data_IF_611694686994
#
_entry.id   IF_611694686994
#
_cell.length_a   1.000
_cell.length_b   1.000
_cell.length_c   1.000
_cell.angle_alpha   90.00
_cell.angle_beta   90.00
_cell.angle_gamma   90.00
#
_symmetry.space_group_name_H-M   'P 1'
#
loop_
_entity.id
_entity.type
_entity.pdbx_description
1 polymer ?
#
# COMPACT_ATOMS: atom_id res chain seq x y z
N UNK A 1 -16.18 24.24 14.35
CA UNK A 1 -16.64 24.32 12.89
C UNK A 1 -16.32 23.30 11.61
N UNK A 2 -14.51 22.85 12.05
CA UNK A 2 -13.78 21.80 11.51
C UNK A 2 -14.35 20.63 10.82
N UNK A 3 -15.10 20.05 12.34
CA UNK A 3 -15.00 18.75 11.84
C UNK A 3 -16.41 18.06 10.90
N UNK A 4 -17.17 19.53 11.12
CA UNK A 4 -18.51 19.24 9.84
C UNK A 4 -17.99 19.36 8.86
N UNK A 5 -16.57 19.90 8.33
CA UNK A 5 -16.39 20.46 6.84
C UNK A 5 -15.77 19.17 6.76
N UNK A 6 -14.94 18.54 7.62
CA UNK A 6 -14.09 17.24 7.30
C UNK A 6 -15.36 15.91 7.02
N UNK A 7 -16.55 15.87 8.04
CA UNK A 7 -17.53 14.96 7.49
C UNK A 7 -18.29 15.37 6.34
N UNK A 8 -18.31 16.68 5.90
CA UNK A 8 -18.67 16.71 4.76
C UNK A 8 -17.83 16.16 3.34
N UNK A 9 -16.55 16.83 3.34
CA UNK A 9 -15.54 16.32 2.76
C UNK A 9 -15.42 14.39 2.34
N UNK A 10 -15.48 14.15 3.50
CA UNK A 10 -15.27 12.85 3.93
C UNK A 10 -17.17 12.03 3.04
N UNK A 11 -17.90 12.63 3.32
CA UNK A 11 -19.02 12.44 2.82
C UNK A 11 -19.40 12.61 1.12
N UNK A 12 -18.72 13.45 0.60
CA UNK A 12 -18.21 13.50 -0.58
C UNK A 12 -17.92 12.59 -1.27
N UNK A 13 -16.26 12.60 -0.83
CA UNK A 13 -15.62 11.44 -0.88
C UNK A 13 -16.36 9.75 -1.14
N UNK A 14 -16.96 9.33 -0.11
CA UNK A 14 -18.07 7.91 0.14
C UNK A 14 -18.90 7.67 -1.06
N UNK A 15 -19.65 9.61 -1.05
CA UNK A 15 -20.56 9.29 -2.01
C UNK A 15 -20.05 9.12 -3.95
N UNK A 16 -19.34 9.81 -3.56
CA UNK A 16 -18.57 9.41 -5.49
C UNK A 16 -18.02 7.68 -5.19
N UNK A 17 -17.85 7.08 -4.27
CA UNK A 17 -17.17 5.48 -4.37
C UNK A 17 -18.78 5.03 -4.58
N UNK A 18 -19.63 5.41 -3.76
CA UNK A 18 -21.32 4.23 -4.23
C UNK A 18 -21.26 4.69 -5.36
N UNK A 19 -21.56 5.83 -6.56
CA UNK A 19 -21.51 6.00 -7.65
C UNK A 19 -20.70 5.58 -8.55
N UNK A 20 -19.34 5.15 -8.56
CA UNK A 20 -18.08 4.32 -8.98
C UNK A 20 -18.81 3.05 -8.94
N UNK A 21 -18.73 2.87 -7.58
CA UNK A 21 -18.80 1.26 -6.67
C UNK A 21 -19.59 0.59 -6.92
N UNK A 22 -20.85 1.27 -6.31
CA UNK A 22 -22.34 0.66 -4.88
C UNK A 22 -21.63 0.51 -3.68
N UNK A 23 -20.46 0.75 -3.52
CA UNK A 23 -20.32 1.02 -1.81
C UNK A 23 -19.76 2.33 -1.40
N UNK A 24 -19.67 2.24 0.01
CA UNK A 24 -19.45 4.11 0.69
C UNK A 24 -17.66 3.59 1.21
N UNK A 25 -17.15 4.49 1.71
CA UNK A 25 -15.82 4.38 2.59
C UNK A 25 -15.94 4.08 3.10
N UNK A 26 -15.12 3.04 4.38
CA UNK A 26 -15.00 2.83 5.58
C UNK A 26 -15.07 4.23 6.84
N UNK A 27 -16.35 4.13 7.54
CA UNK A 27 -16.69 4.97 8.85
C UNK A 27 -15.55 6.28 9.05
N UNK A 28 -15.71 7.36 8.77
CA UNK A 28 -15.01 8.19 9.47
C UNK A 28 -14.76 7.88 11.10
N UNK A 29 -13.94 7.86 11.86
CA UNK A 29 -13.97 8.01 13.25
C UNK A 29 -14.15 9.33 13.94
N UNK A 30 -15.61 10.04 13.61
CA UNK A 30 -15.97 10.95 14.15
C UNK A 30 -16.14 11.15 15.93
N UNK A 31 -16.71 9.91 16.43
CA UNK A 31 -16.71 9.98 18.08
C UNK A 31 -15.72 9.68 18.39
N UNK A 32 -14.56 9.37 18.27
CA UNK A 32 -13.10 9.26 18.74
C UNK A 32 -12.83 10.54 18.93
N UNK A 33 -12.46 11.40 17.68
CA UNK A 33 -12.12 12.73 17.41
C UNK A 33 -12.58 14.03 18.03
N UNK A 34 -14.20 13.64 18.53
CA UNK A 34 -15.23 14.65 19.23
C UNK A 34 -14.29 14.79 20.63
N UNK A 35 -13.92 13.50 21.13
CA UNK A 35 -13.81 13.66 23.26
C UNK A 35 -12.89 14.78 23.05
N UNK A 36 -13.56 15.47 23.89
CA UNK A 36 -12.58 16.85 24.39
C UNK A 36 -11.67 16.99 25.65
N UNK A 37 -11.50 15.73 25.60
CA UNK A 37 -9.81 15.17 26.29
C UNK A 37 -8.85 14.39 25.29
N UNK A 38 -8.99 14.42 23.88
CA UNK A 38 -8.40 13.29 22.96
C UNK A 38 -7.25 14.03 23.14
N UNK A 39 -5.61 13.15 23.44
CA UNK A 39 -4.37 13.90 23.33
C UNK A 39 -4.46 13.82 21.67
N UNK A 40 -3.36 14.67 21.31
CA UNK A 40 -2.58 14.91 20.05
C UNK A 40 -2.38 13.06 19.46
N UNK A 41 -1.41 12.65 20.23
CA UNK A 41 -1.02 11.03 20.12
C UNK A 41 -2.37 10.43 19.59
N UNK A 42 -4.00 10.42 20.44
CA UNK A 42 -4.54 9.45 20.34
C UNK A 42 -5.41 10.14 18.85
N UNK A 43 -5.48 10.99 18.38
CA UNK A 43 -5.92 11.83 17.19
C UNK A 43 -5.13 11.16 16.25
N UNK A 44 -4.20 11.66 16.30
CA UNK A 44 -2.76 10.38 15.12
C UNK A 44 -3.21 9.62 15.12
N UNK A 45 -3.27 8.72 15.95
CA UNK A 45 -3.54 7.35 15.77
C UNK A 45 -4.83 7.16 15.66
N UNK A 46 -6.01 7.46 15.38
CA UNK A 46 -7.38 7.21 15.20
C UNK A 46 -7.21 7.53 13.56
N UNK A 47 -6.33 8.92 12.91
CA UNK A 47 -6.60 9.22 12.19
C UNK A 47 -5.85 8.14 10.95
N UNK A 48 -4.26 8.16 11.95
CA UNK A 48 -3.59 7.13 10.87
C UNK A 48 -4.61 5.70 10.50
N UNK A 49 -4.79 4.89 11.91
CA UNK A 49 -5.80 3.92 11.25
C UNK A 49 -6.78 3.86 10.37
N UNK A 50 -7.49 5.15 10.27
CA UNK A 50 -8.50 5.02 9.15
C UNK A 50 -8.09 5.57 7.74
N UNK A 51 -7.37 6.35 7.53
CA UNK A 51 -6.49 6.97 6.69
C UNK A 51 -5.94 5.82 5.70
N UNK A 52 -4.72 5.25 6.46
CA UNK A 52 -3.41 4.90 6.16
C UNK A 52 -3.86 3.23 6.01
N UNK A 53 -4.67 2.67 6.52
CA UNK A 53 -5.27 1.45 6.78
C UNK A 53 -7.01 1.17 5.95
N UNK A 54 -8.13 1.81 6.55
CA UNK A 54 -9.37 1.72 5.84
C UNK A 54 -9.65 2.26 4.84
N UNK A 55 -9.33 3.56 4.53
CA UNK A 55 -8.73 4.07 3.58
C UNK A 55 -7.88 4.12 2.11
N UNK A 56 -6.44 3.13 3.10
CA UNK A 56 -5.93 2.98 2.07
C UNK A 56 -6.51 2.47 0.26
N UNK A 57 -7.42 1.52 0.10
CA UNK A 57 -7.54 0.86 -0.95
C UNK A 57 -7.91 1.52 -2.20
N UNK A 58 -8.62 2.96 -1.61
CA UNK A 58 -9.29 3.98 -2.51
C UNK A 58 -8.58 4.73 -2.56
N UNK A 59 -7.35 5.32 -1.74
CA UNK A 59 -6.61 6.42 -1.99
C UNK A 59 -5.44 5.65 -3.20
N UNK A 60 -4.78 4.43 -2.89
CA UNK A 60 -4.13 3.70 -4.03
C UNK A 60 -4.73 3.80 -5.10
N UNK A 61 -6.00 3.70 -5.62
CA UNK A 61 -6.43 3.92 -6.64
C UNK A 61 -6.75 5.48 -7.25
N UNK A 62 -7.20 6.31 -6.49
CA UNK A 62 -7.38 7.66 -6.65
C UNK A 62 -5.91 8.50 -6.90
N UNK A 63 -4.89 8.06 -5.78
CA UNK A 63 -3.68 9.46 -5.60
C UNK A 63 -2.77 9.12 -7.32
N UNK A 64 -3.03 8.01 -8.21
CA UNK A 64 -2.32 8.57 -9.63
C UNK A 64 -3.18 8.93 -10.49
N UNK A 65 -4.20 9.66 -9.98
CA UNK A 65 -5.32 10.01 -10.80
C UNK A 65 -5.52 11.42 -11.01
N UNK A 66 -4.49 12.12 -9.52
CA UNK A 66 -5.04 13.47 -9.24
C UNK A 66 -3.68 14.35 -10.62
N UNK A 67 -3.85 15.54 -10.71
CA UNK A 67 -2.56 16.03 -11.46
C UNK A 67 -1.66 16.00 -10.53
N UNK A 68 -0.53 16.98 -10.65
CA UNK A 68 0.49 17.04 -9.63
C UNK A 68 0.49 17.61 -8.53
N UNK A 69 -0.49 18.81 -8.42
CA UNK A 69 -0.42 19.31 -7.10
C UNK A 69 -1.41 18.46 -6.56
N UNK A 70 -2.55 18.00 -6.98
CA UNK A 70 -3.50 16.95 -6.29
C UNK A 70 -2.90 16.10 -5.38
N UNK A 71 -2.18 15.50 -6.11
CA UNK A 71 -1.02 14.37 -5.77
C UNK A 71 -0.05 14.69 -4.60
N UNK A 72 0.29 15.84 -4.92
CA UNK A 72 1.33 16.54 -3.77
C UNK A 72 0.39 16.98 -2.53
N UNK A 73 -0.34 17.30 -2.71
CA UNK A 73 -0.97 16.99 -1.19
C UNK A 73 -1.52 16.65 -0.73
N UNK A 74 -1.82 14.93 -1.51
CA UNK A 74 -2.53 13.52 -0.92
C UNK A 74 -1.04 12.83 -0.18
N UNK A 75 0.09 13.21 -0.70
CA UNK A 75 1.67 12.41 -0.50
C UNK A 75 2.30 13.36 0.16
N UNK A 76 1.74 15.12 0.77
CA UNK A 76 2.41 15.49 2.21
C UNK A 76 1.43 15.25 3.11
N UNK A 77 0.28 15.33 2.90
CA UNK A 77 -0.61 15.10 4.43
C UNK A 77 -0.18 13.53 4.95
N UNK A 78 0.00 12.37 3.83
CA UNK A 78 0.13 11.30 4.06
C UNK A 78 1.90 11.16 4.83
N UNK A 79 2.33 11.98 4.02
CA UNK A 79 3.78 11.63 5.16
C UNK A 79 4.00 12.37 6.66
N UNK A 80 2.88 13.88 6.36
CA UNK A 80 2.97 14.37 8.11
C UNK A 80 2.03 13.41 8.69
N UNK A 81 1.22 12.67 7.98
CA UNK A 81 0.66 11.99 9.41
C UNK A 81 1.32 10.36 10.01
N UNK A 82 2.27 9.89 8.70
CA UNK A 82 3.38 8.71 9.23
C UNK A 82 4.46 8.85 9.91
N UNK A 83 4.76 10.59 10.06
CA UNK A 83 5.95 11.52 10.91
C UNK A 83 5.67 11.43 12.12
N UNK A 84 4.13 12.06 12.00
CA UNK A 84 3.59 12.02 13.88
C UNK A 84 3.51 11.01 14.02
N UNK A 85 3.29 9.79 13.32
CA UNK A 85 2.67 8.57 14.11
C UNK A 85 4.08 8.01 14.78
N UNK A 86 5.01 8.40 13.66
CA UNK A 86 6.50 7.49 14.23
C UNK A 86 6.89 8.56 15.34
N UNK A 87 6.61 9.64 15.53
CA UNK A 87 7.46 10.63 17.01
C UNK A 87 6.61 9.77 17.95
N UNK A 88 5.40 9.36 17.67
CA UNK A 88 4.86 8.98 18.78
C UNK A 88 5.02 7.27 19.40
N UNK A 89 5.77 6.67 18.32
CA UNK A 89 5.76 5.17 18.76
C UNK A 89 7.20 5.15 18.60
N UNK A 90 8.46 5.50 17.96
CA UNK A 90 10.13 5.43 17.82
C UNK A 90 10.59 6.61 18.04
N UNK A 91 11.51 6.50 18.85
CA UNK A 91 12.61 7.58 19.34
C UNK A 91 13.56 7.51 17.71
N UNK A 92 13.23 7.52 16.65
CA UNK A 92 14.08 7.39 15.40
C UNK A 92 14.36 9.17 15.15
N UNK A 93 15.41 9.77 14.96
CA UNK A 93 15.84 10.93 15.29
C UNK A 93 15.68 12.35 13.56
N UNK A 94 15.77 11.27 12.27
CA UNK A 94 15.53 12.37 11.15
C UNK A 94 13.92 12.77 11.06
N UNK A 95 13.03 11.69 11.31
CA UNK A 95 11.87 11.67 11.29
C UNK A 95 11.21 12.70 12.64
N UNK A 96 11.78 12.41 13.41
CA UNK A 96 11.47 13.32 15.12
C UNK A 96 11.28 14.80 14.35
N UNK A 97 12.67 15.31 13.58
CA UNK A 97 12.84 16.53 13.24
C UNK A 97 11.83 17.39 12.34
N UNK A 98 11.26 16.92 11.62
CA UNK A 98 10.40 16.72 10.59
C UNK A 98 9.15 17.30 11.75
N UNK A 99 8.62 16.06 12.02
CA UNK A 99 7.40 16.00 12.87
C UNK A 99 7.10 17.21 14.03
N UNK A 100 8.31 17.67 15.12
CA UNK A 100 8.67 18.63 15.64
C UNK A 100 8.48 20.01 14.79
N UNK A 101 9.31 20.09 13.70
CA UNK A 101 9.50 21.31 13.26
C UNK A 101 7.89 22.00 12.98
N UNK A 102 7.40 20.85 12.22
CA UNK A 102 5.87 20.85 11.93
C UNK A 102 4.83 20.99 12.74
N UNK A 103 5.24 20.79 14.55
CA UNK A 103 4.42 21.13 15.59
C UNK A 103 5.00 22.44 16.01
N UNK A 104 6.17 23.16 15.79
CA UNK A 104 6.49 24.08 15.94
C UNK A 104 5.99 25.46 15.10
N UNK A 105 6.20 24.81 14.18
CA UNK A 105 5.36 26.31 13.03
C UNK A 105 4.07 26.24 13.10
N UNK A 106 3.02 25.53 13.81
CA UNK A 106 1.65 25.80 14.24
C UNK A 106 1.37 27.09 15.60
N UNK A 107 2.66 27.55 15.93
CA UNK A 107 2.87 28.40 17.21
C UNK A 107 2.97 29.74 16.57
N UNK A 108 1.70 30.80 16.57
CA UNK A 108 2.26 32.52 16.69
C UNK A 108 2.27 32.46 18.12
N UNK A 109 3.83 32.69 18.60
CA UNK A 109 4.00 33.28 19.85
C UNK A 109 3.72 32.34 21.08
N UNK A 110 3.35 31.23 21.22
CA UNK A 110 3.70 30.20 22.85
C UNK A 110 4.88 29.50 22.28
N UNK A 111 5.56 29.17 23.78
CA UNK A 111 6.51 28.70 23.80
C UNK A 111 6.98 26.99 23.30
N UNK A 112 5.35 26.30 23.30
CA UNK A 112 5.03 25.09 22.79
C UNK A 112 3.34 24.97 22.76
N UNK A 113 2.92 24.09 21.10
CA UNK A 113 1.62 24.03 20.97
C UNK A 113 1.07 23.16 22.27
N UNK A 114 -0.10 23.80 22.12
CA UNK A 114 -1.19 23.10 22.98
C UNK A 114 -1.74 21.36 22.33
N UNK A 115 -2.45 20.43 22.86
CA UNK A 115 -2.75 19.27 22.04
C UNK A 115 -4.04 19.13 20.97
N UNK A 116 -5.10 20.66 21.44
CA UNK A 116 -6.15 21.04 20.91
C UNK A 116 -5.45 22.23 19.63
N UNK A 117 -4.31 22.77 19.84
CA UNK A 117 -4.01 23.47 18.50
C UNK A 117 -3.44 22.26 17.32
N UNK A 118 -2.96 21.63 17.98
CA UNK A 118 -2.07 20.74 17.00
C UNK A 118 -3.18 19.47 16.65
N UNK A 119 -4.14 19.30 17.07
CA UNK A 119 -5.20 18.58 16.51
C UNK A 119 -6.29 19.47 15.39
N UNK A 120 -6.89 20.56 15.93
CA UNK A 120 -7.33 21.16 14.69
C UNK A 120 -6.54 21.74 13.93
N UNK A 121 -4.94 21.84 13.72
CA UNK A 121 -4.60 22.01 12.88
C UNK A 121 -3.90 20.92 11.82
N UNK A 122 -3.99 19.70 12.39
CA UNK A 122 -4.00 17.94 11.65
C UNK A 122 -5.22 17.47 11.10
N UNK A 123 -6.67 18.35 11.72
CA UNK A 123 -7.87 18.36 11.07
C UNK A 123 -8.14 19.17 9.59
N UNK A 124 -7.55 20.54 9.63
CA UNK A 124 -7.20 21.30 8.29
C UNK A 124 -6.27 20.26 7.16
N UNK A 125 -5.48 19.83 7.78
CA UNK A 125 -4.72 19.07 6.73
C UNK A 125 -5.15 18.22 6.56
N UNK A 126 -6.02 17.01 7.19
CA UNK A 126 -6.90 16.23 6.56
C UNK A 126 -8.40 16.88 6.07
N UNK A 127 -8.72 17.66 5.98
CA UNK A 127 -9.82 18.24 5.51
C UNK A 127 -9.04 18.49 4.15
N UNK A 128 -8.36 18.87 3.85
CA UNK A 128 -7.74 19.42 2.47
C UNK A 128 -7.10 18.13 1.70
N UNK A 129 -6.74 17.23 2.38
CA UNK A 129 -6.75 15.66 1.42
C UNK A 129 -7.70 15.68 1.14
N UNK A 130 -9.03 15.30 1.94
CA UNK A 130 -9.96 14.52 1.74
C UNK A 130 -11.47 15.44 0.69
N UNK A 131 -10.69 16.76 0.46
CA UNK A 131 -11.52 17.76 -0.28
C UNK A 131 -10.57 16.95 -2.15
N UNK A 132 -9.36 17.20 -1.70
CA UNK A 132 -8.52 16.58 -2.97
C UNK A 132 -8.88 15.28 -3.19
N UNK A 133 -9.09 14.14 -2.68
CA UNK A 133 -9.08 13.02 -3.01
C UNK A 133 -11.04 12.95 -2.95
N UNK A 134 -11.88 13.54 -2.58
CA UNK A 134 -13.34 13.96 -3.20
C UNK A 134 -13.14 14.54 -4.34
N UNK A 135 -12.55 15.02 -4.70
CA UNK A 135 -12.38 15.71 -6.49
C UNK A 135 -12.31 15.04 -7.01
N UNK A 136 -10.83 14.13 -7.22
CA UNK A 136 -10.48 13.29 -7.87
C UNK A 136 -11.48 12.23 -7.58
N UNK A 137 -11.75 11.66 -6.42
CA UNK A 137 -13.38 10.27 -6.53
C UNK A 137 -14.62 11.10 -7.80
N UNK A 138 -14.99 11.87 -7.78
CA UNK A 138 -16.12 12.87 -8.20
C UNK A 138 -15.60 12.74 -9.93
N UNK A 139 -13.71 13.19 -9.90
CA UNK A 139 -13.86 13.22 -11.76
C UNK A 139 -13.91 11.73 -12.32
N UNK A 140 -13.39 10.72 -11.54
CA UNK A 140 -13.48 8.96 -11.76
C UNK A 140 -14.82 8.48 -11.42
N UNK A 141 -15.88 9.04 -11.11
CA UNK A 141 -17.38 8.51 -10.75
C UNK A 141 -18.11 9.03 -11.89
N UNK A 142 -17.45 9.92 -12.65
CA UNK A 142 -18.14 10.54 -13.75
C UNK A 142 -17.72 9.40 -14.87
N UNK A 143 -16.53 8.89 -14.95
CA UNK A 143 -16.11 8.79 -15.97
C UNK A 143 -16.27 7.42 -16.45
N UNK A 144 -17.24 6.30 -17.26
CA UNK A 144 -17.46 5.24 -17.41
C UNK A 144 -16.17 4.11 -17.33
N UNK A 145 -15.43 4.71 -18.00
CA UNK A 145 -13.77 3.79 -17.76
C UNK A 145 -13.27 4.10 -16.62
N UNK A 146 -13.06 4.80 -15.88
CA UNK A 146 -12.69 5.41 -14.66
C UNK A 146 -13.40 4.75 -13.69
N UNK A 147 -15.02 4.67 -13.74
CA UNK A 147 -15.25 3.92 -12.60
C UNK A 147 -15.19 2.33 -13.16
N UNK A 148 -15.21 2.11 -13.99
CA UNK A 148 -15.15 0.51 -13.75
C UNK A 148 -13.83 0.27 -13.41
N UNK A 149 -12.42 0.75 -13.96
CA UNK A 149 -11.48 0.28 -13.15
C UNK A 149 -11.43 0.82 -11.29
N UNK A 150 -12.50 1.57 -11.46
CA UNK A 150 -12.24 1.52 -10.01
C UNK A 150 -13.35 0.61 -9.05
N UNK A 151 -14.27 -0.08 -9.96
CA UNK A 151 -15.03 -1.00 -9.72
C UNK A 151 -14.10 -2.56 -9.46
N UNK A 152 -13.57 -2.56 -10.28
CA UNK A 152 -11.93 -3.66 -11.19
C UNK A 152 -11.03 -3.36 -9.77
N UNK A 153 -10.66 -2.47 -9.57
CA UNK A 153 -9.73 -2.34 -7.74
C UNK A 153 -10.37 -2.66 -7.06
N UNK A 154 -11.51 -2.42 -6.58
CA UNK A 154 -12.22 -2.69 -5.30
C UNK A 154 -12.54 -4.21 -4.89
N UNK A 155 -12.76 -4.81 -6.29
CA UNK A 155 -13.13 -5.83 -6.24
C UNK A 155 -11.82 -7.12 -5.71
N UNK A 156 -10.35 -6.37 -6.42
CA UNK A 156 -8.90 -6.90 -6.21
C UNK A 156 -9.00 -6.31 -4.98
N UNK A 157 -8.82 -7.25 -3.76
CA UNK A 157 -8.38 -7.04 -2.25
C UNK A 157 -6.86 -7.82 -2.61
N UNK A 158 -6.31 -7.13 -1.94
CA UNK A 158 -4.85 -7.71 -1.17
C UNK A 158 -4.96 -9.26 -1.17
N UNK A 159 -6.07 -10.26 -0.40
CA UNK A 159 -6.37 -11.51 -0.03
C UNK A 159 -6.69 -11.76 -1.33
N UNK A 160 -7.71 -11.82 -2.27
CA UNK A 160 -8.02 -12.24 -3.41
C UNK A 160 -7.03 -12.10 -4.54
N UNK A 161 -5.55 -11.30 -4.21
CA UNK A 161 -4.67 -11.36 -5.61
C UNK A 161 -3.84 -12.43 -4.82
N UNK A 162 -3.47 -12.56 -3.28
CA UNK A 162 -2.81 -13.59 -3.09
C UNK A 162 -3.56 -14.89 -2.88
N UNK A 163 -4.47 -14.91 -2.79
CA UNK A 163 -5.49 -16.54 -3.01
C UNK A 163 -5.40 -16.93 -4.20
N UNK A 164 -5.57 -15.79 -5.37
CA UNK A 164 -5.20 -16.13 -6.96
C UNK A 164 -3.54 -16.88 -6.93
N UNK A 165 -2.35 -16.00 -6.54
CA UNK A 165 -1.42 -16.77 -6.86
C UNK A 165 -0.95 -17.82 -5.99
N UNK A 166 -1.94 -18.15 -4.63
CA UNK A 166 -1.54 -19.58 -4.29
C UNK A 166 -2.46 -20.51 -4.86
N UNK A 167 -3.24 -20.66 -5.31
CA UNK A 167 -3.71 -21.56 -6.50
C UNK A 167 -3.40 -21.44 -7.63
N UNK A 168 -2.34 -20.64 -8.28
CA UNK A 168 -1.75 -20.89 -9.42
C UNK A 168 -0.57 -21.63 -9.11
N UNK A 169 -0.12 -21.34 -7.62
CA UNK A 169 0.79 -22.50 -7.16
C UNK A 169 0.71 -23.88 -6.70
N UNK A 170 -0.91 -24.30 -6.61
CA UNK A 170 -1.02 -25.39 -6.08
C UNK A 170 -1.81 -25.52 -4.44
N UNK A 171 -1.52 -24.19 -4.22
CA UNK A 171 -2.09 -24.16 -2.76
C UNK A 171 -3.28 -23.76 -2.20
N UNK A 172 -4.50 -24.50 -2.41
CA UNK A 172 -5.77 -23.66 -2.56
C UNK A 172 -6.27 -23.89 -1.10
N UNK A 173 -5.68 -25.01 -0.60
CA UNK A 173 -6.05 -25.33 0.77
C UNK A 173 -5.41 -25.12 2.13
N UNK A 174 -4.71 -23.30 2.01
CA UNK A 174 -4.34 -22.93 3.14
C UNK A 174 -5.27 -22.83 4.46
N UNK A 175 -4.97 -23.03 6.02
CA UNK A 175 -5.16 -22.48 6.81
C UNK A 175 -5.38 -20.65 6.77
N UNK A 176 -6.55 -20.50 6.97
CA UNK A 176 -6.88 -18.86 7.36
C UNK A 176 -5.82 -17.94 7.90
N UNK A 177 -4.98 -18.28 9.24
CA UNK A 177 -4.21 -17.47 10.10
C UNK A 177 -2.80 -17.74 8.85
N UNK A 178 -2.54 -18.37 8.03
CA UNK A 178 -1.61 -18.86 6.91
C UNK A 178 -1.25 -17.68 5.84
N UNK A 179 -2.65 -17.75 5.68
CA UNK A 179 -3.28 -16.83 4.39
C UNK A 179 -3.39 -15.22 4.78
N UNK A 180 -3.72 -15.22 6.17
CA UNK A 180 -3.63 -13.59 6.43
C UNK A 180 -2.20 -12.81 7.15
N UNK A 181 -1.10 -14.06 7.36
CA UNK A 181 0.20 -13.77 7.27
C UNK A 181 0.89 -12.91 5.67
N UNK A 182 0.36 -14.07 4.79
CA UNK A 182 1.15 -13.84 3.52
C UNK A 182 -0.01 -12.71 2.74
N UNK A 183 -0.97 -12.61 3.42
CA UNK A 183 -1.62 -11.01 2.98
C UNK A 183 -0.47 -9.97 3.68
N UNK A 184 -0.32 -9.77 5.09
CA UNK A 184 -0.15 -9.07 5.49
C UNK A 184 2.05 -8.67 5.24
N UNK A 185 2.12 -9.45 4.73
CA UNK A 185 3.45 -9.55 3.69
C UNK A 185 3.53 -9.11 2.65
N UNK A 186 2.28 -9.39 1.93
CA UNK A 186 2.22 -8.98 0.54
C UNK A 186 1.82 -7.18 0.80
N UNK A 187 0.95 -6.91 2.13
CA UNK A 187 0.66 -5.63 2.01
C UNK A 187 1.99 -4.84 2.59
N UNK A 188 2.66 -5.10 3.03
CA UNK A 188 4.13 -4.54 3.50
C UNK A 188 4.85 -4.45 2.76
N UNK A 189 5.30 -5.33 1.36
CA UNK A 189 6.31 -5.58 0.52
C UNK A 189 6.81 -3.92 0.31
N UNK A 190 7.74 -3.66 0.12
CA UNK A 190 8.39 -2.40 -0.22
C UNK A 190 7.86 -1.93 -1.67
N UNK A 191 7.98 -3.14 -2.62
CA UNK A 191 7.66 -2.71 -3.91
C UNK A 191 6.39 -2.55 -4.13
N UNK A 192 5.55 -3.33 -3.40
CA UNK A 192 4.22 -3.29 -3.96
C UNK A 192 3.50 -1.83 -4.02
N UNK A 193 4.23 -0.16 -3.36
CA UNK A 193 4.05 0.77 -3.53
C UNK A 193 4.43 1.80 -4.92
N UNK A 194 5.18 0.99 -5.15
CA UNK A 194 5.60 1.15 -6.60
C UNK A 194 4.99 0.87 -7.36
N UNK A 195 4.08 -0.32 -7.08
CA UNK A 195 3.52 -1.23 -8.60
C UNK A 195 2.30 -0.25 -9.17
N UNK A 196 2.53 -0.44 -10.73
CA UNK A 196 1.47 0.80 -11.34
C UNK A 196 0.61 -0.37 -11.77
N UNK A 197 0.53 -1.40 -12.23
CA UNK A 197 -0.15 -2.49 -12.64
C UNK A 197 -0.86 -3.80 -12.04
N UNK A 198 -2.04 -4.41 -12.52
CA UNK A 198 -1.99 -5.36 -11.84
C UNK A 198 -1.03 -6.81 -11.88
N UNK A 199 -0.06 -6.77 -12.91
CA UNK A 199 0.80 -7.09 -13.47
C UNK A 199 2.04 -7.30 -12.29
N UNK A 200 2.41 -5.94 -12.26
CA UNK A 200 3.42 -5.51 -11.17
C UNK A 200 2.82 -6.16 -9.57
N UNK A 201 1.74 -5.85 -9.42
CA UNK A 201 1.15 -6.52 -7.88
C UNK A 201 1.09 -8.04 -8.18
N UNK A 202 0.67 -8.90 -9.09
CA UNK A 202 0.91 -10.33 -9.40
C UNK A 202 2.14 -10.94 -9.52
N UNK A 203 3.38 -10.45 -9.86
CA UNK A 203 4.72 -10.35 -9.86
C UNK A 203 5.08 -10.62 -8.40
N UNK A 204 4.91 -9.04 -7.52
CA UNK A 204 5.01 -9.07 -6.27
C UNK A 204 4.62 -9.90 -5.50
N UNK A 205 3.16 -10.29 -5.54
CA UNK A 205 3.03 -11.80 -4.47
C UNK A 205 3.05 -12.69 -4.94
N UNK A 206 3.58 -13.44 -6.24
CA UNK A 206 4.30 -14.64 -6.44
C UNK A 206 5.90 -14.67 -5.55
N UNK A 207 6.19 -13.17 -5.53
CA UNK A 207 7.37 -13.17 -5.00
C UNK A 207 7.24 -13.34 -3.28
N UNK A 208 6.25 -12.81 -2.80
CA UNK A 208 5.71 -13.26 -1.72
C UNK A 208 5.57 -14.57 -0.83
N UNK A 209 4.93 -14.91 -2.30
CA UNK A 209 4.20 -16.36 -1.99
C UNK A 209 5.27 -17.62 -1.65
N UNK A 210 6.90 -17.48 -2.52
CA UNK A 210 7.65 -17.90 -2.59
C UNK A 210 8.52 -17.97 -1.04
N UNK A 211 9.05 -16.61 -0.62
CA UNK A 211 9.66 -16.47 0.12
C UNK A 211 9.23 -16.96 1.88
N UNK A 212 7.69 -17.21 1.38
CA UNK A 212 7.16 -17.77 2.74
C UNK A 212 7.04 -19.43 2.97
N UNK A 213 7.73 -20.16 1.95
CA UNK A 213 7.63 -22.08 1.51
C UNK A 213 8.88 -22.29 1.43
N UNK A 214 10.24 -21.67 0.89
CA UNK A 214 11.42 -21.94 0.45
C UNK A 214 12.20 -20.94 0.97
N UNK A 215 13.35 -21.68 1.44
CA UNK A 215 14.50 -20.65 2.31
C UNK A 215 15.26 -19.89 1.23
N UNK A 216 15.46 -18.85 1.33
CA UNK A 216 16.14 -18.11 0.54
C UNK A 216 16.75 -18.54 -0.27
N UNK A 217 16.78 -18.27 -1.72
CA UNK A 217 18.15 -19.15 -2.65
C UNK A 217 19.35 -18.17 -2.02
N UNK A 218 20.46 -19.08 -2.52
CA UNK A 218 22.10 -18.39 -2.49
C UNK A 218 22.23 -17.30 -2.95
N UNK A 219 21.71 -16.99 -4.17
CA UNK A 219 21.73 -15.97 -5.24
C UNK A 219 20.53 -14.96 -4.82
N UNK A 220 20.62 -13.61 -5.16
CA UNK A 220 18.91 -12.71 -4.99
C UNK A 220 18.47 -13.23 -6.17
N UNK A 221 16.88 -12.61 -5.85
CA UNK A 221 15.91 -13.51 -7.30
C UNK A 221 15.94 -12.57 -7.76
N UNK A 222 16.64 -10.92 -7.96
CA UNK A 222 16.80 -10.11 -8.91
C UNK A 222 17.89 -10.41 -9.96
N UNK A 223 18.97 -11.00 -9.59
CA UNK A 223 20.29 -11.15 -9.66
C UNK A 223 20.09 -12.53 -10.97
N UNK A 224 19.17 -13.23 -10.40
CA UNK A 224 18.76 -14.38 -11.15
C UNK A 224 17.63 -14.18 -12.42
N UNK A 225 16.66 -13.17 -11.99
CA UNK A 225 15.86 -13.06 -13.16
C UNK A 225 16.46 -12.13 -14.14
N UNK A 226 17.73 -10.88 -13.96
CA UNK A 226 18.08 -10.53 -14.91
C UNK A 226 19.29 -11.43 -15.91
N UNK A 227 19.64 -11.95 -15.07
CA UNK A 227 20.60 -12.80 -15.92
C UNK A 227 19.75 -14.10 -17.14
N UNK A 228 18.29 -14.00 -16.66
CA UNK A 228 17.83 -15.03 -18.14
C UNK A 228 16.94 -13.58 -18.75
N UNK A 229 17.24 -12.13 -18.61
CA UNK A 229 15.80 -11.52 -18.74
C UNK A 229 14.41 -11.56 -19.17
N UNK A 230 14.40 -11.94 -17.62
CA UNK A 230 12.86 -11.96 -17.01
C UNK A 230 12.14 -11.05 -15.95
N UNK A 231 13.13 -10.00 -15.92
CA UNK A 231 12.82 -9.03 -15.27
C UNK A 231 11.42 -8.05 -15.69
N UNK A 232 10.53 -8.63 -14.99
CA UNK A 232 8.93 -8.51 -15.67
C UNK A 232 8.66 -9.21 -16.89
N UNK A 233 9.25 -9.96 -16.50
CA UNK A 233 8.64 -11.20 -17.16
C UNK A 233 7.44 -12.18 -16.44
N UNK A 234 5.90 -12.82 -17.46
CA UNK A 234 5.77 -13.86 -16.44
C UNK A 234 6.01 -14.71 -16.14
N UNK A 235 6.91 -15.48 -16.72
CA UNK A 235 7.62 -16.99 -16.68
C UNK A 235 9.15 -16.45 -15.86
N UNK A 236 9.35 -15.39 -15.55
CA UNK A 236 10.16 -15.57 -13.75
C UNK A 236 10.09 -16.17 -12.88
N UNK A 237 8.49 -16.42 -12.61
CA UNK A 237 8.22 -16.83 -11.47
C UNK A 237 8.33 -18.74 -11.91
N UNK A 238 7.85 -18.96 -12.48
CA UNK A 238 8.44 -20.71 -13.36
C UNK A 238 10.28 -20.34 -12.71
N UNK A 239 10.93 -20.01 -13.45
CA UNK A 239 11.99 -20.07 -13.44
C UNK A 239 12.90 -20.42 -12.49
N UNK A 240 12.19 -18.88 -11.14
CA UNK A 240 12.62 -19.06 -9.95
C UNK A 240 12.35 -20.33 -8.69
N UNK A 241 11.16 -20.68 -9.19
CA UNK A 241 11.01 -22.03 -8.46
C UNK A 241 11.54 -23.68 -9.26
N UNK A 242 12.44 -23.47 -10.43
CA UNK A 242 13.05 -24.38 -11.03
C UNK A 242 14.87 -23.94 -10.51
N UNK A 243 14.70 -22.87 -10.23
CA UNK A 243 16.08 -22.16 -9.46
C UNK A 243 15.71 -22.87 -8.17
N UNK A 244 14.82 -22.77 -7.05
CA UNK A 244 14.98 -23.19 -5.77
C UNK A 244 14.72 -25.26 -5.93
N UNK A 245 14.22 -25.44 -6.94
CA UNK A 245 14.82 -27.18 -7.46
C UNK A 245 16.13 -27.37 -7.40
N UNK A 246 16.80 -26.78 -8.34
CA UNK A 246 17.87 -27.20 -8.75
C UNK A 246 19.55 -26.65 -7.40
N UNK A 247 18.85 -25.83 -6.45
CA UNK A 247 19.81 -25.32 -4.96
C UNK A 247 19.37 -25.90 -4.14
N UNK A 248 17.48 -27.16 -4.15
CA UNK A 248 17.65 -28.24 -3.24
C UNK A 248 18.23 -29.58 -3.91
N UNK A 249 18.85 -29.59 -4.56
CA UNK A 249 19.66 -30.49 -5.37
C UNK A 249 21.17 -30.56 -5.16
N UNK A 250 21.93 -29.51 -4.63
CA UNK A 250 22.75 -28.88 -4.22
C UNK A 250 23.92 -28.35 -4.80
N UNK A 251 23.07 -27.66 -5.82
CA UNK A 251 23.71 -26.51 -6.96
C UNK A 251 23.19 -25.63 -6.35
N UNK A 252 24.46 -24.87 -5.46
CA UNK A 252 24.45 -23.77 -4.57
C UNK A 252 25.49 -22.82 -5.76
N UNK A 253 25.14 -21.42 -5.17
CA UNK A 253 26.24 -19.89 -5.45
C UNK A 253 26.63 -20.14 -6.80
N UNK A 254 27.98 -20.04 -7.13
CA UNK A 254 28.50 -20.09 -8.75
C UNK A 254 27.80 -21.31 -9.99
N UNK A 255 27.48 -22.24 -8.91
CA UNK A 255 27.04 -23.16 -9.77
C UNK A 255 25.41 -23.11 -10.23
N UNK A 256 24.40 -22.29 -9.56
CA UNK A 256 23.30 -22.54 -9.09
C UNK A 256 22.97 -21.98 -11.04
N UNK A 257 23.63 -21.00 -11.21
CA UNK A 257 23.48 -20.39 -13.20
C UNK A 257 23.73 -21.14 -13.94
N UNK A 258 24.44 -21.68 -14.10
CA UNK A 258 24.75 -22.82 -14.91
C UNK A 258 23.74 -24.27 -15.29
N UNK A 259 23.97 -24.28 -14.20
CA UNK A 259 23.02 -25.82 -13.82
C UNK A 259 20.86 -25.53 -14.18
N UNK A 260 21.03 -24.10 -13.51
CA UNK A 260 19.65 -23.25 -14.07
C UNK A 260 19.05 -23.27 -15.27
N UNK A 261 20.15 -22.65 -16.17
CA UNK A 261 20.59 -22.30 -17.72
C UNK A 261 20.28 -23.71 -18.79
N UNK A 262 20.84 -24.90 -17.90
CA UNK A 262 20.44 -26.24 -18.31
C UNK A 262 19.70 -26.48 -18.68
N UNK A 263 18.63 -26.23 -17.40
CA UNK A 263 17.33 -26.94 -16.59
C UNK A 263 16.36 -25.83 -17.44
N UNK A 264 16.81 -24.50 -17.29
CA UNK A 264 15.58 -23.90 -18.22
C UNK A 264 15.42 -23.83 -19.81
N UNK A 265 16.56 -24.15 -20.51
CA UNK A 265 16.57 -24.30 -21.89
C UNK A 265 15.70 -25.43 -22.43
N UNK A 266 15.43 -26.50 -21.49
CA UNK A 266 14.67 -27.84 -21.89
C UNK A 266 13.35 -27.68 -21.65
N UNK A 267 12.84 -26.75 -20.47
CA UNK A 267 11.21 -26.69 -19.87
C UNK A 267 10.92 -25.38 -20.33
N UNK A 268 11.93 -24.17 -20.67
CA UNK A 268 11.25 -23.33 -21.04
C UNK A 268 10.47 -23.20 -22.62
N UNK A 269 9.28 -22.47 -22.73
CA UNK A 269 8.24 -23.01 -23.76
C UNK A 269 8.88 -22.00 -24.75
N UNK A 270 9.13 -22.92 -25.70
CA UNK A 270 10.07 -22.12 -27.15
C UNK A 270 9.58 -20.80 -27.42
N UNK A 271 10.20 -19.55 -27.73
CA UNK A 271 9.27 -18.26 -28.16
C UNK A 271 9.36 -18.80 -29.58
N UNK A 272 8.24 -19.12 -30.08
CA UNK A 272 7.94 -18.41 -31.25
C UNK A 272 6.85 -17.80 -31.23
#
# INVERSE_FOLDING_TARGET
MMLARIVAAFEDLSRSKRMAVGTGCSAFPQSTLISRSISFSDAVTAIWTWYHEELRHDLDFLTPRGDYQQRLTLKEFKRLLDDQRHLNQHANFDRASEAQAWQAAIVSNEVEPSDAALVDALLNELHSALNTAAEIARKASRSTTEASAWRTHNARTPESEMRAVLADIGRVNLQQRRVDTIVRRFEGHPKLRSAKTAQDRARIAAVVAMEMNLDPLTLPYDEILDEFGLIGDPLGFSLLLVAHGVEAAGNTGNHLIPVLRNAWQRISPDST
#
